data_IF_595597148205
#
_entry.id   IF_595597148205
#
_cell.length_a   1.000
_cell.length_b   1.000
_cell.length_c   1.000
_cell.angle_alpha   90.00
_cell.angle_beta   90.00
_cell.angle_gamma   90.00
#
_symmetry.space_group_name_H-M   'P 1'
#
loop_
_entity.id
_entity.type
_entity.pdbx_description
1 polymer ?
#
# COMPACT_ATOMS: atom_id res chain seq x y z
N UNK A 1 -1.62 -8.10 -21.01
CA UNK A 1 -0.52 -7.77 -20.65
C UNK A 1 -0.05 -9.20 -20.34
N UNK A 2 1.22 -9.45 -20.93
CA UNK A 2 1.98 -10.86 -19.96
C UNK A 2 2.43 -10.33 -19.25
N UNK A 3 1.60 -10.60 -17.57
CA UNK A 3 2.57 -9.76 -16.43
C UNK A 3 3.55 -10.32 -15.59
N UNK A 4 4.14 -9.19 -15.26
CA UNK A 4 4.92 -9.84 -14.52
C UNK A 4 4.42 -10.79 -13.42
N UNK A 5 4.91 -11.90 -13.53
CA UNK A 5 4.85 -13.35 -12.93
C UNK A 5 5.68 -13.28 -11.45
N UNK A 6 6.43 -12.52 -10.87
CA UNK A 6 7.25 -12.71 -9.87
C UNK A 6 6.73 -11.84 -8.90
N UNK A 7 6.82 -12.23 -8.14
CA UNK A 7 5.92 -11.62 -6.24
C UNK A 7 7.37 -11.18 -6.04
N UNK A 8 6.52 -9.49 -5.63
CA UNK A 8 8.55 -8.99 -5.07
C UNK A 8 7.91 -8.71 -3.78
N UNK A 9 9.41 -8.01 -2.49
CA UNK A 9 9.25 -8.07 -1.44
C UNK A 9 8.71 -6.50 -0.90
N UNK A 10 9.32 -5.27 -2.25
CA UNK A 10 8.55 -3.87 -2.31
C UNK A 10 8.54 -3.73 -3.18
N UNK A 11 6.64 -2.81 -3.18
CA UNK A 11 6.24 -2.00 -4.09
C UNK A 11 6.04 -0.66 -3.76
N UNK A 12 6.29 0.76 -4.40
CA UNK A 12 6.83 1.94 -4.20
C UNK A 12 5.88 2.66 -5.03
N UNK A 13 4.79 3.66 -4.67
CA UNK A 13 3.92 4.34 -5.86
C UNK A 13 3.79 5.67 -4.95
N UNK A 14 4.52 6.83 -5.70
CA UNK A 14 4.25 8.33 -5.56
C UNK A 14 3.67 8.79 -6.44
N UNK A 15 1.89 8.39 -6.18
CA UNK A 15 0.90 8.79 -7.49
C UNK A 15 -0.35 9.62 -6.10
N UNK A 16 -1.53 9.84 -7.14
CA UNK A 16 -2.36 10.67 -6.40
C UNK A 16 -3.04 9.16 -5.67
N UNK A 17 -4.03 9.24 -4.75
CA UNK A 17 -4.89 8.34 -4.17
C UNK A 17 -5.63 7.79 -4.79
N UNK A 18 -6.69 8.61 -6.38
CA UNK A 18 -7.39 8.17 -6.73
C UNK A 18 -6.77 6.91 -8.25
N UNK A 19 -5.45 6.76 -7.63
CA UNK A 19 -4.74 5.81 -8.51
C UNK A 19 -4.27 4.39 -7.43
N UNK A 20 -3.38 5.17 -6.34
CA UNK A 20 -3.44 4.14 -5.35
C UNK A 20 -4.71 3.30 -4.48
N UNK A 21 -6.34 3.89 -4.70
CA UNK A 21 -6.91 3.10 -4.19
C UNK A 21 -7.37 1.79 -5.00
N UNK A 22 -8.02 1.91 -6.62
CA UNK A 22 -7.73 0.61 -7.32
C UNK A 22 -6.05 -0.37 -7.48
N UNK A 23 -5.52 0.10 -7.23
CA UNK A 23 -4.11 -0.07 -7.12
C UNK A 23 -3.69 -1.41 -6.00
N UNK A 24 -4.77 -1.14 -4.72
CA UNK A 24 -4.29 -1.68 -3.43
C UNK A 24 -4.40 -3.48 -3.73
N UNK A 25 -5.53 -3.73 -4.52
CA UNK A 25 -5.63 -5.94 -4.62
C UNK A 25 -4.81 -6.12 -5.19
N UNK A 26 -3.99 -5.31 -6.27
CA UNK A 26 -2.87 -5.64 -7.52
C UNK A 26 -1.40 -6.01 -6.60
N UNK A 27 -1.51 -4.96 -5.65
CA UNK A 27 -0.42 -4.70 -4.79
C UNK A 27 -0.48 -5.89 -3.79
N UNK A 28 -1.42 -6.01 -3.12
CA UNK A 28 -1.35 -6.91 -2.11
C UNK A 28 -1.04 -8.40 -2.90
N UNK A 29 -1.66 -8.79 -4.30
CA UNK A 29 -1.75 -10.17 -5.03
C UNK A 29 0.03 -10.26 -5.28
N UNK A 30 0.51 -9.22 -5.96
CA UNK A 30 2.24 -9.26 -5.97
C UNK A 30 3.29 -9.00 -5.19
N UNK A 31 2.57 -8.92 -3.89
CA UNK A 31 3.68 -8.86 -3.08
C UNK A 31 4.10 -10.43 -2.22
N UNK A 32 5.10 -10.68 -2.17
CA UNK A 32 5.46 -11.72 -1.14
C UNK A 32 4.82 -11.70 0.15
N UNK A 33 4.95 -12.59 1.09
CA UNK A 33 4.34 -12.71 2.35
C UNK A 33 5.45 -11.82 3.41
N UNK A 34 5.04 -10.82 3.96
CA UNK A 34 5.96 -10.24 4.70
C UNK A 34 6.18 -8.67 3.51
N UNK A 35 6.13 -8.90 2.20
CA UNK A 35 6.46 -7.45 1.34
C UNK A 35 5.96 -6.35 1.80
N UNK A 36 6.63 -5.13 1.13
CA UNK A 36 5.96 -4.03 1.72
C UNK A 36 5.65 -2.98 0.54
N UNK A 37 4.75 -2.35 0.71
CA UNK A 37 3.89 -1.48 0.09
C UNK A 37 4.12 0.10 0.59
N UNK A 38 4.88 0.78 -0.26
CA UNK A 38 4.95 2.11 0.32
C UNK A 38 3.73 3.03 -1.03
N UNK A 39 3.29 3.81 -0.19
CA UNK A 39 2.58 4.91 -0.77
C UNK A 39 3.16 6.37 -0.17
N UNK A 40 3.09 7.05 -1.00
CA UNK A 40 3.37 8.85 -1.52
C UNK A 40 2.19 9.45 -2.71
N UNK A 41 2.15 10.74 -2.11
CA UNK A 41 1.62 11.99 -3.03
C UNK A 41 0.08 11.62 -2.27
N UNK A 42 -0.53 11.34 -1.16
CA UNK A 42 -1.47 11.27 -0.79
C UNK A 42 -2.01 12.84 -0.14
N UNK A 43 -3.07 13.53 -0.25
CA UNK A 43 -3.70 14.94 0.21
C UNK A 43 -4.20 14.19 1.25
N UNK A 44 -4.12 14.89 1.93
CA UNK A 44 -4.91 14.88 3.59
C UNK A 44 -6.33 14.54 3.71
N UNK A 45 -6.99 14.69 2.83
CA UNK A 45 -8.48 14.91 2.30
C UNK A 45 -8.55 13.29 2.21
N UNK A 46 -7.69 12.81 1.63
CA UNK A 46 -7.63 11.25 0.99
C UNK A 46 -6.97 10.31 1.55
N UNK A 47 -6.62 10.38 2.92
CA UNK A 47 -5.33 9.67 3.88
C UNK A 47 -6.09 8.68 4.25
N UNK A 48 -7.07 8.48 4.79
CA UNK A 48 -8.31 7.99 5.85
C UNK A 48 -8.73 7.02 4.52
N UNK A 49 -9.28 7.40 3.66
CA UNK A 49 -9.84 6.69 2.27
C UNK A 49 -8.45 5.76 1.79
N UNK A 50 -7.31 6.04 1.76
CA UNK A 50 -5.87 5.00 1.15
C UNK A 50 -5.96 4.00 2.33
N UNK A 51 -5.87 4.74 3.67
CA UNK A 51 -5.38 3.45 4.78
C UNK A 51 -6.45 2.59 5.20
N UNK A 52 -7.77 3.16 5.00
CA UNK A 52 -8.88 2.36 5.06
C UNK A 52 -8.84 0.81 4.40
N UNK A 53 -9.07 1.32 2.65
CA UNK A 53 -8.79 0.23 1.78
C UNK A 53 -7.80 -0.44 1.90
N UNK A 54 -6.55 -0.30 2.49
CA UNK A 54 -5.30 -1.33 2.64
C UNK A 54 -5.83 -1.89 4.05
N UNK A 55 -6.40 -1.31 4.77
CA UNK A 55 -6.69 -2.45 5.79
C UNK A 55 -7.66 -3.35 5.61
N UNK A 56 -8.67 -3.27 4.73
CA UNK A 56 -9.87 -3.80 4.23
C UNK A 56 -9.46 -5.11 3.33
N UNK A 57 -8.18 -4.88 2.28
CA UNK A 57 -7.52 -5.27 1.72
C UNK A 57 -6.70 -6.78 2.59
N UNK A 58 -6.30 -6.17 3.62
CA UNK A 58 -5.74 -7.68 4.42
C UNK A 58 -3.98 -6.96 4.75
N UNK A 59 -3.59 -5.58 4.46
CA UNK A 59 -2.61 -4.69 4.79
C UNK A 59 -2.10 -4.54 6.39
N UNK A 60 -1.47 -4.92 6.93
CA UNK A 60 -1.19 -3.98 8.23
C UNK A 60 -0.28 -2.61 7.72
N UNK A 61 -1.08 -1.44 8.87
CA UNK A 61 -0.05 -0.44 8.48
C UNK A 61 0.87 -0.64 9.57
N UNK A 62 2.17 -0.34 9.16
CA UNK A 62 3.40 0.10 10.06
C UNK A 62 3.83 0.92 9.81
N UNK A 63 3.45 2.49 9.14
CA UNK A 63 3.80 3.79 9.46
C UNK A 63 3.16 4.52 8.89
N UNK A 64 2.72 5.83 9.46
CA UNK A 64 2.25 7.32 8.57
C UNK A 64 3.13 8.02 8.56
N UNK A 65 3.55 8.96 7.84
CA UNK A 65 4.02 10.27 7.53
C UNK A 65 3.09 11.16 6.80
N UNK A 66 3.59 12.48 7.50
CA UNK A 66 3.05 13.74 7.26
C UNK A 66 3.88 15.10 7.23
N UNK A 67 3.67 15.52 5.69
CA UNK A 67 4.37 16.55 5.75
C UNK A 67 3.58 17.62 5.17
N UNK A 68 2.97 18.83 5.82
CA UNK A 68 2.14 19.59 5.35
C UNK A 68 0.65 19.11 5.32
N UNK A 69 0.68 19.37 4.15
CA UNK A 69 -0.75 18.68 3.29
C UNK A 69 -0.91 17.32 3.01
N UNK A 70 0.42 16.63 2.88
CA UNK A 70 0.74 15.50 2.06
C UNK A 70 1.22 14.05 3.20
N UNK A 71 0.53 12.95 2.48
CA UNK A 71 1.09 11.80 3.39
C UNK A 71 1.56 10.90 2.69
N UNK A 72 2.48 10.15 3.54
CA UNK A 72 3.08 8.70 2.89
C UNK A 72 2.43 7.65 4.09
N UNK A 73 2.31 6.57 3.79
CA UNK A 73 2.00 5.21 3.96
C UNK A 73 2.74 3.59 3.97
N UNK A 74 3.52 2.99 5.12
CA UNK A 74 3.58 2.36 4.74
C UNK A 74 2.95 0.88 5.28
N UNK A 75 2.70 0.24 4.60
CA UNK A 75 2.40 -1.09 4.89
C UNK A 75 3.20 -2.40 4.54
N UNK A 76 2.43 -3.45 5.24
CA UNK A 76 2.62 -4.69 4.89
C UNK A 76 1.69 -5.95 4.80
N UNK A 77 1.77 -7.07 3.64
CA UNK A 77 1.39 -7.88 3.33
C UNK A 77 1.49 -8.76 4.49
N UNK A 78 0.76 -9.66 5.78
CA UNK A 78 0.83 -9.95 6.42
C UNK A 78 1.65 -11.48 6.01
N UNK A 79 3.18 -12.00 7.20
CA UNK A 79 3.49 -13.37 6.74
C UNK A 79 2.94 -14.13 7.61
N UNK A 80 2.67 -15.67 6.99
CA UNK A 80 1.91 -16.82 7.41
C UNK A 80 2.23 -16.38 9.15
N UNK A 81 3.57 -16.70 9.58
CA UNK A 81 3.37 -16.95 10.98
C UNK A 81 3.16 -15.56 11.76
N UNK A 82 2.65 -14.33 11.51
CA UNK A 82 2.07 -13.06 12.05
C UNK A 82 0.67 -13.37 12.50
N UNK A 83 -0.39 -14.57 12.57
CA UNK A 83 -1.62 -14.34 13.58
C UNK A 83 -1.50 -15.43 14.76
#
# INVERSE_FOLDING_TARGET
MDGIHTQVDLIVANILAEIIVPLVPQAFENLTPGGKFLTSGIISDKFELCRDTMIKQGFKIDQTLRMKDWYGIIAHKPAEDED
#
